data_IF_739580024818
#
_entry.id   IF_739580024818
#
_cell.length_a   1.000
_cell.length_b   1.000
_cell.length_c   1.000
_cell.angle_alpha   90.00
_cell.angle_beta   90.00
_cell.angle_gamma   90.00
#
_symmetry.space_group_name_H-M   'P 1'
#
loop_
_entity.id
_entity.type
_entity.pdbx_description
1 polymer ?
#
# COMPACT_ATOMS: atom_id res chain seq x y z
N UNK A 1 4.08 8.55 -16.44
CA UNK A 1 4.98 8.44 -15.21
C UNK A 1 5.48 9.72 -14.29
N UNK A 2 4.91 9.61 -12.97
CA UNK A 2 5.19 10.76 -12.65
C UNK A 2 5.46 10.18 -10.75
N UNK A 3 6.13 10.80 -9.92
CA UNK A 3 6.54 10.92 -8.94
C UNK A 3 5.60 11.19 -7.55
N UNK A 4 6.09 10.55 -6.56
CA UNK A 4 5.32 11.08 -5.26
C UNK A 4 5.55 12.25 -5.39
N UNK A 5 4.20 13.45 -4.41
CA UNK A 5 5.09 14.59 -4.33
C UNK A 5 4.78 14.86 -2.79
N UNK A 6 5.71 15.81 -2.60
CA UNK A 6 5.92 16.31 -1.18
C UNK A 6 4.55 15.91 -0.25
N UNK A 7 3.17 16.53 -0.33
CA UNK A 7 2.10 16.69 0.36
C UNK A 7 1.56 14.98 0.43
N UNK A 8 1.63 14.27 -0.91
CA UNK A 8 1.30 12.88 -1.01
C UNK A 8 2.68 12.06 -0.03
N UNK A 9 3.55 12.05 -0.51
CA UNK A 9 4.81 11.45 0.54
C UNK A 9 4.60 11.04 1.99
N UNK A 10 4.33 12.34 2.59
CA UNK A 10 3.70 12.92 4.22
C UNK A 10 2.69 12.38 4.57
N UNK A 11 1.80 12.24 3.37
CA UNK A 11 0.48 10.82 3.90
C UNK A 11 1.09 9.80 4.27
N UNK A 12 1.80 8.94 3.65
CA UNK A 12 2.44 7.63 3.56
C UNK A 12 3.10 7.38 4.33
N UNK A 13 2.78 6.94 5.30
CA UNK A 13 4.03 6.46 6.47
C UNK A 13 5.32 5.12 6.67
N UNK A 14 4.05 4.06 5.57
CA UNK A 14 4.16 2.91 5.38
C UNK A 14 5.73 2.31 4.83
N UNK A 15 6.36 3.46 4.11
CA UNK A 15 7.71 3.20 3.49
C UNK A 15 8.42 4.67 4.13
N UNK A 16 10.01 4.72 4.28
CA UNK A 16 10.90 5.23 4.44
C UNK A 16 10.76 6.49 2.93
N UNK A 17 11.20 7.91 3.55
CA UNK A 17 10.72 9.00 2.91
C UNK A 17 11.57 8.70 1.70
N UNK A 18 13.17 8.53 1.51
CA UNK A 18 14.31 8.30 0.76
C UNK A 18 13.64 7.38 -0.56
N UNK A 19 13.00 5.97 0.23
CA UNK A 19 12.44 5.37 -0.78
C UNK A 19 11.04 5.66 -1.27
N UNK A 20 10.17 6.27 -1.02
CA UNK A 20 9.06 7.31 -1.11
C UNK A 20 9.79 8.30 -2.87
N UNK A 21 10.82 8.65 -2.26
CA UNK A 21 10.91 10.10 -3.66
C UNK A 21 11.78 8.86 -4.79
N UNK A 22 11.97 8.11 -4.46
CA UNK A 22 12.19 6.81 -5.95
C UNK A 22 11.25 6.04 -6.13
N UNK A 23 10.22 6.25 -5.88
CA UNK A 23 8.90 5.32 -6.21
C UNK A 23 8.51 6.51 -7.54
N UNK A 24 7.91 5.31 -8.56
CA UNK A 24 7.43 5.72 -9.56
C UNK A 24 6.44 5.89 -9.66
N UNK A 25 4.71 6.60 -10.09
CA UNK A 25 3.42 6.05 -10.44
C UNK A 25 3.26 6.13 -11.80
N UNK A 26 3.05 4.75 -12.21
CA UNK A 26 2.52 4.47 -13.97
C UNK A 26 1.22 4.52 -14.28
N UNK A 27 0.04 5.65 -14.31
CA UNK A 27 -1.66 4.51 -15.34
C UNK A 27 -0.81 4.11 -16.22
N UNK A 28 -1.66 3.01 -16.24
CA UNK A 28 -1.77 2.33 -17.27
C UNK A 28 -3.31 1.69 -17.58
N UNK A 29 -3.69 1.67 -18.72
CA UNK A 29 -4.98 1.38 -19.15
C UNK A 29 -5.41 0.12 -18.65
N UNK A 30 -4.44 -0.66 -18.70
CA UNK A 30 -5.10 -2.15 -18.57
C UNK A 30 -3.88 -2.79 -17.65
N UNK A 31 -4.12 -3.81 -16.35
CA UNK A 31 -3.29 -4.16 -15.34
C UNK A 31 -3.49 -5.42 -15.59
N UNK A 32 -2.04 -6.26 -16.02
CA UNK A 32 -2.34 -8.27 -15.82
C UNK A 32 -2.90 -8.06 -14.76
N UNK A 33 -4.10 -9.69 -14.60
CA UNK A 33 -4.88 -9.88 -13.77
C UNK A 33 -6.00 -9.31 -12.86
N UNK A 34 -6.26 -8.39 -13.40
CA UNK A 34 -7.28 -7.80 -13.27
C UNK A 34 -7.80 -6.83 -11.48
N UNK A 35 -6.44 -6.66 -11.36
CA UNK A 35 -5.96 -6.09 -9.93
C UNK A 35 -6.27 -4.20 -10.48
N UNK A 36 -6.44 -3.60 -9.86
CA UNK A 36 -6.37 -2.17 -9.30
C UNK A 36 -5.52 -1.45 -9.26
N UNK A 37 -4.44 -2.08 -9.03
CA UNK A 37 -2.88 -1.88 -8.15
C UNK A 37 -2.02 -3.23 -8.58
N UNK A 38 -0.41 -2.56 -9.18
CA UNK A 38 0.72 -3.69 -8.86
C UNK A 38 1.98 -2.87 -8.82
N UNK A 39 2.97 -3.47 -8.07
CA UNK A 39 4.09 -3.11 -7.89
C UNK A 39 5.03 -3.87 -8.26
N UNK A 40 5.84 -3.53 -9.02
CA UNK A 40 6.78 -3.57 -9.95
C UNK A 40 8.35 -2.76 -9.37
N UNK A 41 9.40 -3.72 -8.22
CA UNK A 41 10.40 -2.87 -7.69
C UNK A 41 9.69 -1.34 -7.19
N UNK A 42 10.44 -0.49 -7.74
CA UNK A 42 10.23 1.25 -7.35
C UNK A 42 8.59 1.34 -8.38
N UNK A 43 8.31 0.42 -9.34
CA UNK A 43 7.10 1.35 -10.02
C UNK A 43 5.43 0.49 -9.27
N UNK A 44 5.28 1.35 -9.02
CA UNK A 44 3.45 1.29 -8.76
C UNK A 44 2.74 1.51 -10.19
N UNK A 45 2.27 0.62 -10.41
CA UNK A 45 1.01 0.51 -11.77
C UNK A 45 -0.20 0.70 -11.43
N UNK A 46 -0.70 1.27 -12.11
CA UNK A 46 -2.38 2.30 -10.96
C UNK A 46 -3.59 2.06 -12.46
N UNK A 47 -4.34 1.52 -12.29
CA UNK A 47 -5.69 1.50 -13.07
C UNK A 47 -6.04 2.82 -13.44
N UNK A 48 -6.29 3.69 -12.40
CA UNK A 48 -6.63 5.26 -11.97
C UNK A 48 -6.20 5.93 -10.62
N UNK A 49 -5.64 6.97 -11.20
CA UNK A 49 -4.96 8.00 -10.24
C UNK A 49 -5.09 9.49 -10.28
N UNK A 50 -6.48 9.27 -10.28
CA UNK A 50 -7.34 10.56 -10.55
C UNK A 50 -7.19 10.81 -9.11
N UNK A 51 -7.30 10.55 -8.04
CA UNK A 51 -7.77 10.81 -6.54
C UNK A 51 -5.85 10.74 -6.22
N UNK A 52 -5.73 11.66 -6.04
CA UNK A 52 -4.06 12.54 -5.16
C UNK A 52 -4.13 13.00 -3.88
N UNK A 53 -5.18 12.84 -2.93
CA UNK A 53 -5.42 13.16 -1.48
C UNK A 53 -4.57 12.41 -0.08
N UNK A 54 -3.79 11.70 -1.01
CA UNK A 54 -3.03 10.78 0.07
C UNK A 54 -3.59 10.22 0.89
N UNK A 55 -5.59 9.58 0.50
CA UNK A 55 -6.23 8.96 1.40
C UNK A 55 -6.56 7.91 0.67
N UNK A 56 -5.56 7.19 -0.18
CA UNK A 56 -5.25 5.95 -0.62
C UNK A 56 -4.89 4.74 0.15
N UNK A 57 -5.94 3.98 0.39
CA UNK A 57 -5.37 2.25 0.82
C UNK A 57 -4.42 1.60 -0.05
N UNK A 58 -5.15 1.20 -1.66
CA UNK A 58 -4.90 0.94 -2.23
C UNK A 58 -3.20 1.56 -2.40
N UNK A 59 -2.86 2.25 -2.63
CA UNK A 59 -1.77 3.07 -2.91
C UNK A 59 -1.22 2.29 -1.29
N UNK A 60 -1.05 3.32 -0.50
CA UNK A 60 -0.35 2.24 0.77
C UNK A 60 -0.46 1.11 0.73
N UNK A 61 -1.08 0.50 0.29
CA UNK A 61 -0.88 -1.58 0.09
C UNK A 61 0.40 -1.51 -1.09
N UNK A 62 0.69 -0.72 -2.12
CA UNK A 62 1.59 -1.21 -2.97
C UNK A 62 2.82 -0.71 -2.78
N UNK A 63 3.02 1.11 -1.57
CA UNK A 63 4.18 0.97 -1.02
C UNK A 63 4.92 0.39 -0.13
N UNK A 64 3.87 -0.97 0.53
CA UNK A 64 4.34 -1.51 1.31
C UNK A 64 5.18 -2.70 0.32
N UNK A 65 4.77 -3.21 -0.82
CA UNK A 65 5.51 -4.03 -1.66
C UNK A 65 6.85 -3.74 -2.18
N UNK A 66 6.78 -1.90 -2.68
CA UNK A 66 7.84 -1.36 -2.81
C UNK A 66 9.12 -1.28 -1.63
N UNK A 67 8.61 -1.55 -0.67
CA UNK A 67 9.97 -1.66 1.01
C UNK A 67 10.29 -2.93 0.47
N UNK A 68 9.13 -3.88 0.72
CA UNK A 68 9.55 -5.37 0.84
C UNK A 68 10.24 -5.93 -0.30
N UNK A 69 9.90 -5.36 -1.26
CA UNK A 69 10.91 -5.68 -2.44
C UNK A 69 12.64 -5.27 -2.37
N UNK A 70 12.66 -4.22 -1.80
CA UNK A 70 13.45 -2.99 -1.45
C UNK A 70 14.71 -3.88 -0.34
N UNK A 71 13.67 -4.34 0.71
CA UNK A 71 14.41 -5.05 1.97
C UNK A 71 15.11 -6.57 1.71
N UNK A 72 13.82 -7.36 1.43
CA UNK A 72 14.43 -8.51 0.45
C UNK A 72 15.41 -8.77 -0.53
N UNK A 73 15.01 -7.78 -1.28
CA UNK A 73 15.72 -7.41 -2.59
C UNK A 73 15.38 -8.70 -3.82
N UNK A 74 15.38 -8.66 -5.21
CA UNK A 74 14.73 -8.74 -5.89
C UNK A 74 14.25 -10.13 -6.13
N UNK A 75 15.04 -10.97 -6.14
CA UNK A 75 15.37 -12.63 -6.01
C UNK A 75 14.83 -13.03 -4.96
N UNK A 76 14.88 -12.58 -3.89
CA UNK A 76 14.38 -13.50 -2.58
C UNK A 76 13.43 -13.24 -2.29
N UNK A 77 12.77 -11.89 -2.94
CA UNK A 77 11.23 -11.36 -2.48
C UNK A 77 10.19 -12.25 -3.42
N UNK A 78 10.73 -12.63 -5.07
CA UNK A 78 9.66 -13.18 -5.82
C UNK A 78 10.10 -14.79 -5.23
N UNK A 79 10.99 -15.44 -4.84
CA UNK A 79 11.37 -16.87 -4.42
C UNK A 79 10.28 -17.09 -3.46
N UNK A 80 10.07 -16.38 -2.67
CA UNK A 80 9.38 -16.09 -0.89
C UNK A 80 8.28 -16.26 -1.62
N UNK A 81 7.60 -15.06 -2.63
CA UNK A 81 6.06 -14.84 -2.73
C UNK A 81 5.51 -15.91 -3.29
N UNK A 82 6.61 -16.78 -4.66
CA UNK A 82 5.99 -17.91 -5.56
C UNK A 82 5.69 -19.17 -4.33
N UNK A 83 6.58 -19.18 -3.56
CA UNK A 83 6.96 -20.30 -2.83
C UNK A 83 5.78 -20.48 -2.08
N UNK A 84 5.48 -19.36 -1.17
CA UNK A 84 4.29 -18.76 -0.43
C UNK A 84 2.84 -19.35 -1.23
N UNK A 85 3.12 -18.67 -2.49
CA UNK A 85 1.33 -19.12 -3.39
C UNK A 85 1.58 -20.20 -3.80
N UNK A 86 2.62 -21.05 -4.42
CA UNK A 86 2.24 -22.45 -4.83
C UNK A 86 1.88 -23.72 -3.31
N UNK A 87 2.63 -23.43 -2.39
CA UNK A 87 2.24 -23.47 -0.69
C UNK A 87 0.81 -23.27 -0.97
N UNK A 88 0.02 -22.29 -0.24
CA UNK A 88 -1.14 -21.80 -0.55
C UNK A 88 -2.25 -22.45 -1.50
N UNK A 89 -1.70 -22.41 -2.63
CA UNK A 89 -2.80 -23.05 -3.93
C UNK A 89 -2.75 -24.75 -3.69
N UNK A 90 -1.72 -25.21 -3.34
CA UNK A 90 -1.63 -26.88 -3.05
C UNK A 90 -2.62 -26.99 -1.64
N UNK A 91 -2.69 -26.03 -1.05
CA UNK A 91 -3.86 -26.28 0.33
C UNK A 91 -5.37 -25.54 -0.35
N UNK A 92 -5.34 -24.64 -0.62
CA UNK A 92 -6.60 -24.27 -0.42
C UNK A 92 -7.26 -24.13 -1.90
N UNK A 93 -6.60 -24.45 -3.13
CA UNK A 93 -7.32 -25.04 -4.16
C UNK A 93 -7.89 -24.07 -4.96
N UNK A 94 -7.37 -22.74 -4.56
CA UNK A 94 -8.26 -21.87 -4.90
C UNK A 94 -7.21 -20.64 -5.24
N UNK A 95 -7.29 -20.08 -6.08
CA UNK A 95 -6.42 -18.98 -6.64
C UNK A 95 -6.29 -17.61 -5.68
N UNK A 96 -7.56 -17.01 -5.48
CA UNK A 96 -7.84 -16.22 -4.62
C UNK A 96 -7.53 -16.41 -3.27
N UNK A 97 -7.96 -17.40 -2.78
CA UNK A 97 -7.71 -17.53 -1.22
C UNK A 97 -5.92 -18.03 -1.07
N UNK A 98 -5.56 -18.55 -2.07
CA UNK A 98 -3.67 -18.77 -2.26
C UNK A 98 -2.91 -17.38 -2.16
N UNK A 99 -3.83 -16.33 -3.05
CA UNK A 99 -3.28 -14.88 -3.16
C UNK A 99 -3.25 -14.37 -1.81
N UNK A 100 -4.20 -14.63 -1.56
CA UNK A 100 -4.78 -13.85 -0.20
C UNK A 100 -3.98 -14.49 1.43
N UNK A 101 -3.32 -15.42 1.12
CA UNK A 101 -3.10 -16.23 2.11
C UNK A 101 -1.48 -16.15 2.15
N UNK A 102 -0.98 -15.44 1.39
CA UNK A 102 0.76 -15.10 1.13
C UNK A 102 1.15 -14.48 1.63
N UNK A 103 2.33 -14.44 2.56
CA UNK A 103 2.67 -13.47 3.82
C UNK A 103 2.83 -11.91 3.43
N UNK A 104 3.33 -12.07 2.31
CA UNK A 104 3.58 -10.70 1.93
C UNK A 104 1.95 -9.93 1.46
N UNK A 105 1.52 -10.34 0.36
CA UNK A 105 0.20 -9.58 0.85
C UNK A 105 -0.63 -9.59 2.10
N UNK A 106 -0.77 -10.65 3.03
CA UNK A 106 -1.14 -10.40 4.40
C UNK A 106 -0.62 -9.25 5.06
N UNK A 107 1.15 -9.41 4.90
CA UNK A 107 1.40 -7.74 5.71
C UNK A 107 1.28 -6.87 4.61
N UNK A 108 1.54 -6.77 3.06
CA UNK A 108 0.11 -5.24 2.59
C UNK A 108 -0.92 -5.18 3.09
N UNK A 109 -1.64 -5.72 3.12
CA UNK A 109 -3.12 -5.67 4.09
C UNK A 109 -3.23 -5.11 5.03
N UNK A 110 -2.22 -5.81 6.17
CA UNK A 110 -2.39 -5.45 7.58
C UNK A 110 -1.92 -3.98 7.87
N UNK A 111 -0.84 -3.58 6.95
CA UNK A 111 0.13 -2.80 6.50
C UNK A 111 -0.67 -1.49 6.40
N UNK A 112 -1.54 -1.33 5.15
CA UNK A 112 -2.53 -0.78 4.67
C UNK A 112 -3.75 -0.06 5.48
N UNK A 113 -4.12 -1.23 6.39
CA UNK A 113 -5.15 -1.38 6.92
C UNK A 113 -5.34 -0.32 8.29
N UNK A 114 -3.70 -0.99 8.89
CA UNK A 114 -3.07 0.12 9.70
C UNK A 114 -3.22 1.13 9.81
N UNK A 115 -2.78 1.58 8.52
CA UNK A 115 -2.10 3.40 8.46
C UNK A 115 -3.58 3.76 7.74
N UNK A 116 -4.82 3.36 7.10
CA UNK A 116 -5.88 3.60 7.21
C UNK A 116 -6.66 4.16 8.43
N UNK A 117 -6.59 3.36 9.50
CA UNK A 117 -6.91 3.41 10.68
C UNK A 117 -6.09 4.30 11.33
N UNK A 118 -4.86 4.50 11.38
CA UNK A 118 -4.43 6.13 11.86
C UNK A 118 -4.47 7.51 11.27
N UNK A 119 -4.59 7.13 9.75
CA UNK A 119 -5.09 8.38 9.25
C UNK A 119 -6.48 9.06 9.94
N UNK A 120 -7.80 8.21 10.09
CA UNK A 120 -9.16 8.59 10.65
C UNK A 120 -8.73 8.81 11.93
N UNK A 121 -8.06 8.29 12.92
CA UNK A 121 -7.89 8.83 14.12
C UNK A 121 -7.17 10.10 14.38
N UNK A 122 -6.55 10.15 13.36
CA UNK A 122 -5.63 11.71 12.96
C UNK A 122 -6.57 12.39 12.38
N UNK A 123 -7.72 12.17 12.10
CA UNK A 123 -8.67 13.57 11.12
C UNK A 123 -9.59 13.24 12.00
N UNK A 124 -10.18 12.84 13.17
CA UNK A 124 -10.89 12.86 14.60
C UNK A 124 -10.16 13.52 15.38
N UNK A 125 -9.16 13.12 15.72
CA UNK A 125 -8.52 14.12 16.19
C UNK A 125 -8.63 15.95 16.71
N UNK A 126 -8.39 16.16 15.19
CA UNK A 126 -8.62 17.72 15.34
C UNK A 126 -9.62 18.06 15.46
N UNK A 127 -10.63 17.52 15.88
CA UNK A 127 -12.22 18.29 15.98
C UNK A 127 -12.76 18.71 17.71
N UNK A 128 -11.50 17.85 18.72
CA UNK A 128 -12.07 17.88 19.90
C UNK A 128 -11.14 19.09 20.58
N UNK A 129 -11.23 20.73 20.01
CA UNK A 129 -10.83 21.54 21.10
C UNK A 129 -11.57 22.80 21.03
N UNK A 130 -13.25 22.94 21.44
CA UNK A 130 -13.75 23.81 21.52
C UNK A 130 -15.20 24.04 22.15
N UNK A 131 -15.23 23.14 23.33
CA UNK A 131 -16.40 24.03 24.33
C UNK A 131 -15.98 23.65 26.07
N UNK A 132 -15.06 24.48 26.10
CA UNK A 132 -14.40 24.97 28.16
C UNK A 132 -14.57 26.77 27.64
N UNK A 133 -16.33 27.41 28.11
CA UNK A 133 -16.22 28.78 28.06
C UNK A 133 -17.74 28.91 27.88
N UNK A 134 -18.18 29.44 28.94
CA UNK A 134 -19.67 29.78 29.12
C UNK A 134 -20.68 28.72 29.80
N UNK A 135 -21.43 29.45 31.07
CA UNK A 135 -21.37 30.15 31.93
C UNK A 135 -22.16 30.09 33.21
N UNK A 136 -21.61 30.10 34.49
CA UNK A 136 -22.20 31.03 35.36
C UNK A 136 -23.67 29.60 35.70
#
# INVERSE_FOLDING_TARGET
MRRLEGPEIESYDVLSRELAERVRIVRVPVLFFGSNGMTIGRFVLLRTDDDRSGNRKLLAHELVHVRQWYEAGRCAFLRAYMGDYFRELRRSRCHRDAYLAIRAEREAYAEADAWAGRKQSSSLGSGCARCKQSAQ
#
